data_IF_912028074969
#
_entry.id   IF_912028074969
#
_cell.length_a   1.000
_cell.length_b   1.000
_cell.length_c   1.000
_cell.angle_alpha   90.00
_cell.angle_beta   90.00
_cell.angle_gamma   90.00
#
_symmetry.space_group_name_H-M   'P 1'
#
loop_
_entity.id
_entity.type
_entity.pdbx_description
1 polymer ?
#
# COMPACT_ATOMS: atom_id res chain seq x y z
N UNK A 1 -49.92 62.72 49.61
CA UNK A 1 -49.05 61.38 49.49
C UNK A 1 -49.96 59.99 50.01
N UNK A 2 -50.27 59.56 49.16
CA UNK A 2 -50.82 57.53 49.05
C UNK A 2 -51.82 57.68 50.09
N UNK A 3 -53.32 56.92 49.89
CA UNK A 3 -54.02 56.58 50.74
C UNK A 3 -53.71 54.65 50.86
N UNK A 4 -53.98 54.27 52.33
CA UNK A 4 -54.63 52.93 52.51
C UNK A 4 -54.01 51.85 51.72
N UNK A 5 -53.93 50.35 52.67
CA UNK A 5 -54.55 50.27 54.14
C UNK A 5 -54.29 48.40 54.43
N UNK A 6 -54.29 48.44 55.67
CA UNK A 6 -54.31 46.91 56.08
C UNK A 6 -53.51 45.88 55.55
N UNK A 7 -52.68 45.61 56.67
CA UNK A 7 -52.98 44.16 57.85
C UNK A 7 -53.09 42.62 57.09
N UNK A 8 -51.94 41.77 57.65
CA UNK A 8 -51.92 41.00 58.51
C UNK A 8 -52.83 39.59 58.27
N UNK A 9 -52.49 38.05 58.13
CA UNK A 9 -51.64 37.17 58.97
C UNK A 9 -51.31 36.10 58.21
N UNK A 10 -50.81 35.23 58.35
CA UNK A 10 -50.63 33.39 58.98
C UNK A 10 -50.34 32.48 57.62
N UNK A 11 -48.72 32.53 58.04
CA UNK A 11 -48.40 30.93 57.30
C UNK A 11 -48.61 29.71 57.53
N UNK A 12 -49.34 28.71 56.39
CA UNK A 12 -49.75 27.49 57.11
C UNK A 12 -48.82 26.41 55.94
N UNK A 13 -48.41 25.60 55.86
CA UNK A 13 -47.54 24.98 55.39
C UNK A 13 -48.73 24.05 54.02
N UNK A 14 -47.87 23.01 53.38
CA UNK A 14 -47.88 22.83 52.18
C UNK A 14 -48.66 21.70 51.30
N UNK A 15 -48.24 21.21 50.30
CA UNK A 15 -48.64 20.14 49.73
C UNK A 15 -49.46 20.84 47.99
N UNK A 16 -48.58 20.37 46.66
CA UNK A 16 -49.02 19.85 45.43
C UNK A 16 -50.23 21.14 44.95
N UNK A 17 -49.55 20.85 43.02
CA UNK A 17 -50.45 21.03 42.18
C UNK A 17 -50.34 22.07 40.88
N UNK A 18 -49.45 21.26 40.02
CA UNK A 18 -49.75 21.35 39.03
C UNK A 18 -49.65 22.40 37.83
N UNK A 19 -48.54 22.48 36.79
CA UNK A 19 -49.09 23.41 35.34
C UNK A 19 -48.80 25.04 35.70
N UNK A 20 -47.45 25.49 35.07
CA UNK A 20 -47.03 25.14 33.67
C UNK A 20 -46.21 26.46 33.32
N UNK A 21 -45.03 26.01 33.24
CA UNK A 21 -44.34 27.04 32.17
C UNK A 21 -42.75 26.96 31.70
N UNK A 22 -42.15 26.39 30.43
CA UNK A 22 -40.66 26.72 30.10
C UNK A 22 -39.54 25.41 30.58
N UNK A 23 -39.55 24.38 30.01
CA UNK A 23 -38.24 24.18 29.93
C UNK A 23 -38.14 24.54 28.62
N UNK A 24 -36.95 24.86 28.63
CA UNK A 24 -35.87 25.38 27.81
C UNK A 24 -36.14 24.34 26.45
N UNK A 25 -36.81 24.84 25.16
CA UNK A 25 -35.94 24.21 24.02
C UNK A 25 -34.78 24.81 23.98
N UNK A 26 -33.47 24.60 24.51
CA UNK A 26 -32.03 23.87 23.31
C UNK A 26 -32.48 23.27 22.28
N UNK A 27 -32.82 23.26 21.32
CA UNK A 27 -32.91 23.08 20.51
C UNK A 27 -31.13 22.89 20.21
N UNK A 28 -30.86 21.74 20.32
CA UNK A 28 -29.71 20.96 19.49
C UNK A 28 -29.79 20.83 18.14
N UNK A 29 -29.38 22.34 17.65
CA UNK A 29 -28.76 22.38 16.35
C UNK A 29 -27.44 21.58 16.30
N UNK A 30 -27.71 20.38 16.10
CA UNK A 30 -27.03 19.20 15.26
C UNK A 30 -26.04 20.09 14.61
N UNK A 31 -24.08 20.42 15.01
CA UNK A 31 -23.68 21.04 14.42
C UNK A 31 -23.33 20.28 13.12
N UNK A 32 -23.75 20.77 11.99
CA UNK A 32 -23.51 20.34 10.74
C UNK A 32 -22.43 20.11 10.26
N UNK A 33 -21.71 19.03 9.82
CA UNK A 33 -20.45 18.79 9.52
C UNK A 33 -19.81 19.96 8.33
N UNK A 34 -18.65 20.55 8.71
CA UNK A 34 -18.10 20.96 8.01
C UNK A 34 -16.90 20.76 7.23
N UNK A 35 -16.19 20.63 6.07
CA UNK A 35 -15.10 20.34 5.30
C UNK A 35 -14.55 21.91 4.86
N UNK A 36 -13.23 22.30 4.56
CA UNK A 36 -12.47 23.26 3.99
C UNK A 36 -11.07 22.60 3.01
N UNK A 37 -11.54 22.94 1.99
CA UNK A 37 -10.39 22.52 0.93
C UNK A 37 -9.83 23.54 0.06
N UNK A 38 -8.83 23.56 -0.13
CA UNK A 38 -8.21 24.66 -0.74
C UNK A 38 -6.99 24.05 -1.46
N UNK A 39 -7.73 24.53 -3.12
CA UNK A 39 -7.68 24.10 -4.32
C UNK A 39 -6.51 25.37 -5.37
N UNK A 40 -5.71 24.80 -5.92
CA UNK A 40 -4.87 25.91 -6.93
C UNK A 40 -5.37 25.17 -8.05
N UNK A 41 -6.32 26.22 -9.06
CA UNK A 41 -7.17 25.57 -10.12
C UNK A 41 -6.58 25.79 -11.08
N UNK A 42 -5.09 25.26 -11.64
CA UNK A 42 -4.30 25.25 -12.69
C UNK A 42 -5.31 24.45 -13.95
N UNK A 43 -5.89 24.82 -14.80
CA UNK A 43 -6.19 23.57 -15.56
C UNK A 43 -7.16 22.35 -15.96
N UNK A 44 -7.92 22.14 -14.92
CA UNK A 44 -8.94 21.12 -15.08
C UNK A 44 -10.02 20.89 -14.26
N UNK A 45 -11.04 20.07 -14.02
CA UNK A 45 -11.99 20.20 -13.15
C UNK A 45 -11.71 19.50 -11.94
N UNK A 46 -12.20 20.29 -10.68
CA UNK A 46 -12.38 19.74 -9.56
C UNK A 46 -13.44 18.77 -9.63
N UNK A 47 -13.37 17.54 -9.11
CA UNK A 47 -14.26 16.39 -8.98
C UNK A 47 -14.71 16.20 -7.06
N UNK A 48 -15.74 15.88 -6.82
CA UNK A 48 -15.68 15.83 -5.09
C UNK A 48 -16.76 14.90 -5.44
N UNK A 49 -16.41 13.35 -4.46
CA UNK A 49 -17.68 12.62 -4.25
C UNK A 49 -17.93 12.77 -2.90
N UNK A 50 -19.15 12.49 -2.61
CA UNK A 50 -19.80 12.41 -1.01
C UNK A 50 -20.98 11.42 -1.07
N UNK A 51 -20.46 10.71 0.44
CA UNK A 51 -21.58 9.85 0.86
C UNK A 51 -21.66 9.97 1.88
N UNK A 52 -23.13 9.75 2.48
CA UNK A 52 -23.25 10.38 4.09
C UNK A 52 -25.24 10.22 3.90
N UNK A 53 -25.43 10.57 5.25
CA UNK A 53 -26.79 10.69 5.59
C UNK A 53 -27.55 12.41 5.40
N UNK A 54 -28.48 12.85 4.95
CA UNK A 54 -29.06 14.34 4.98
C UNK A 54 -28.36 14.41 3.69
N UNK A 55 -28.23 15.77 4.24
CA UNK A 55 -28.21 17.35 2.78
C UNK A 55 -26.75 17.39 2.81
N UNK A 56 -25.72 17.63 1.93
CA UNK A 56 -24.97 18.58 1.95
C UNK A 56 -24.92 19.69 1.01
N UNK A 57 -24.18 20.72 0.90
CA UNK A 57 -23.97 22.06 0.73
C UNK A 57 -23.02 22.27 0.01
N UNK A 58 -21.96 22.20 -1.17
CA UNK A 58 -20.90 22.62 -1.61
C UNK A 58 -21.21 24.39 -1.80
N UNK A 59 -19.84 24.92 -1.24
CA UNK A 59 -20.13 26.01 -2.12
C UNK A 59 -18.27 25.93 -2.70
N UNK A 60 -18.06 26.30 -3.94
CA UNK A 60 -16.97 26.01 -4.69
C UNK A 60 -16.26 27.57 -4.47
N UNK A 61 -16.60 28.56 -3.77
CA UNK A 61 -15.41 29.50 -3.92
C UNK A 61 -15.47 30.58 -4.42
N UNK A 62 -15.98 30.85 -5.61
CA UNK A 62 -16.28 31.46 -6.47
C UNK A 62 -17.22 32.39 -7.21
N UNK A 63 -18.37 32.04 -5.84
CA UNK A 63 -19.32 32.78 -6.18
C UNK A 63 -20.34 32.65 -7.02
N UNK A 64 -20.14 31.43 -7.62
CA UNK A 64 -21.35 30.67 -8.32
C UNK A 64 -22.04 29.92 -7.01
N UNK A 65 -23.61 29.68 -8.09
CA UNK A 65 -24.45 29.40 -6.90
C UNK A 65 -24.01 27.72 -6.11
N UNK A 66 -25.00 27.49 -5.01
CA UNK A 66 -24.00 26.36 -4.02
C UNK A 66 -25.29 25.31 -4.72
N UNK A 67 -24.39 24.24 -4.50
CA UNK A 67 -25.26 22.68 -4.80
C UNK A 67 -25.36 22.33 -4.08
N UNK A 68 -26.68 21.86 -3.85
CA UNK A 68 -27.83 21.23 -3.20
C UNK A 68 -27.83 19.60 -3.17
N UNK A 69 -27.40 18.77 -2.17
CA UNK A 69 -26.60 17.80 -2.51
C UNK A 69 -27.78 16.24 -1.46
N UNK A 70 -28.43 15.57 -2.09
CA UNK A 70 -28.59 14.79 -1.20
C UNK A 70 -27.36 13.25 -0.83
N UNK A 71 -27.37 13.31 0.56
CA UNK A 71 -26.27 12.21 0.92
C UNK A 71 -26.44 10.91 0.78
N UNK A 72 -26.78 10.08 -0.28
CA UNK A 72 -27.13 9.04 -0.61
C UNK A 72 -25.90 7.79 -0.94
N UNK A 73 -26.38 6.31 0.03
CA UNK A 73 -25.51 5.62 -0.19
C UNK A 73 -25.04 5.22 -2.45
N UNK A 74 -24.11 4.81 -2.52
CA UNK A 74 -23.75 4.58 -3.53
C UNK A 74 -23.02 6.35 -4.34
N UNK A 75 -22.57 6.67 -3.20
CA UNK A 75 -21.25 8.44 -3.62
C UNK A 75 -22.06 9.26 -5.07
N UNK A 76 -22.49 10.30 -4.64
CA UNK A 76 -22.98 11.39 -5.35
C UNK A 76 -21.87 12.58 -5.90
N UNK A 77 -21.74 12.28 -6.86
CA UNK A 77 -20.23 12.69 -7.61
C UNK A 77 -20.67 14.14 -8.55
N UNK A 78 -19.85 15.58 -7.94
CA UNK A 78 -19.83 16.99 -8.20
C UNK A 78 -18.84 17.03 -8.91
N UNK A 79 -19.04 18.09 -9.96
CA UNK A 79 -17.77 18.64 -10.74
C UNK A 79 -18.03 20.41 -10.78
N UNK A 80 -16.56 20.69 -10.34
CA UNK A 80 -17.50 22.48 -11.12
C UNK A 80 -15.20 22.67 -11.49
N UNK A 81 -15.94 23.58 -12.10
CA UNK A 81 -14.87 24.00 -13.20
C UNK A 81 -14.97 25.51 -13.45
N UNK A 82 -13.52 25.81 -12.98
CA UNK A 82 -12.91 27.65 -12.46
C UNK A 82 -12.61 28.02 -13.72
N UNK A 83 -12.83 29.18 -13.88
CA UNK A 83 -12.47 29.70 -15.27
C UNK A 83 -11.04 30.64 -15.08
N UNK A 84 -10.34 30.68 -13.90
CA UNK A 84 -9.41 31.27 -13.43
C UNK A 84 -7.99 30.27 -13.13
N UNK A 85 -7.22 30.31 -12.76
CA UNK A 85 -5.73 30.21 -12.40
C UNK A 85 -5.60 30.16 -10.38
N UNK A 86 -6.23 30.67 -10.52
CA UNK A 86 -6.39 31.76 -8.43
C UNK A 86 -6.69 29.83 -7.68
N UNK A 87 -6.57 30.16 -6.05
CA UNK A 87 -6.64 29.20 -5.46
C UNK A 87 -8.13 29.32 -4.74
N UNK A 88 -8.96 28.88 -4.70
CA UNK A 88 -10.21 28.87 -4.45
C UNK A 88 -10.52 27.88 -3.05
N UNK A 89 -11.50 28.20 -1.95
CA UNK A 89 -11.87 27.69 -0.90
C UNK A 89 -13.37 26.77 -1.20
N UNK A 90 -13.24 25.55 -1.38
CA UNK A 90 -14.55 24.65 -1.45
C UNK A 90 -14.68 24.43 -0.09
N UNK A 91 -15.99 24.85 0.43
CA UNK A 91 -16.82 25.00 1.65
C UNK A 91 -17.64 24.07 1.46
N UNK A 92 -17.55 22.83 2.42
CA UNK A 92 -18.69 21.82 2.34
C UNK A 92 -19.45 21.55 3.72
N UNK A 93 -20.63 22.10 4.13
CA UNK A 93 -21.43 21.86 4.78
C UNK A 93 -23.16 21.12 4.75
N UNK A 94 -23.19 20.06 5.81
CA UNK A 94 -24.00 19.24 5.68
C UNK A 94 -23.90 18.45 6.77
N UNK A 95 -25.02 16.99 7.18
CA UNK A 95 -25.31 16.70 8.05
C UNK A 95 -24.29 15.51 8.16
N UNK A 96 -24.87 14.27 7.99
CA UNK A 96 -23.38 13.27 8.56
C UNK A 96 -22.20 12.80 6.94
N UNK A 97 -21.32 13.27 7.14
CA UNK A 97 -20.74 12.53 6.09
C UNK A 97 -20.01 11.27 6.32
N UNK A 98 -19.81 10.04 5.45
CA UNK A 98 -19.42 9.31 5.87
C UNK A 98 -18.12 8.62 4.94
N UNK A 99 -17.96 9.08 3.85
CA UNK A 99 -17.08 9.44 2.43
C UNK A 99 -16.69 10.55 2.20
N UNK A 100 -15.70 10.64 1.66
CA UNK A 100 -15.33 12.01 0.85
C UNK A 100 -13.94 11.10 0.01
N UNK A 101 -14.45 11.81 -1.71
CA UNK A 101 -13.25 11.84 -2.43
C UNK A 101 -12.82 13.02 -2.98
N UNK A 102 -11.77 13.57 -2.83
CA UNK A 102 -11.70 14.53 -3.79
C UNK A 102 -10.24 14.21 -4.22
N UNK A 103 -10.13 12.94 -4.68
CA UNK A 103 -8.99 13.22 -5.42
C UNK A 103 -8.41 13.85 -6.92
N UNK A 104 -7.19 13.99 -7.57
CA UNK A 104 -6.87 15.08 -8.78
C UNK A 104 -7.53 16.31 -8.47
N UNK A 105 -8.01 16.97 -7.24
CA UNK A 105 -8.26 18.22 -7.15
C UNK A 105 -7.25 19.46 -6.81
N UNK A 106 -6.15 18.83 -7.15
CA UNK A 106 -4.72 19.67 -6.60
C UNK A 106 -4.78 20.48 -5.50
N UNK A 107 -4.91 19.71 -4.03
CA UNK A 107 -5.54 20.50 -3.31
C UNK A 107 -4.15 20.75 -2.46
N UNK A 108 -4.23 22.40 -1.63
CA UNK A 108 -3.04 22.27 -0.77
C UNK A 108 -2.81 22.52 0.52
N UNK A 109 -4.55 22.21 0.69
CA UNK A 109 -4.68 22.00 2.24
C UNK A 109 -6.10 21.94 2.21
N UNK A 110 -6.57 21.05 3.09
CA UNK A 110 -7.62 19.85 3.37
C UNK A 110 -8.04 20.66 5.26
N UNK A 111 -8.82 20.64 5.26
CA UNK A 111 -9.67 20.65 7.06
C UNK A 111 -10.37 19.46 6.92
N UNK A 112 -10.78 18.68 7.59
CA UNK A 112 -11.53 17.35 8.06
C UNK A 112 -12.25 17.15 9.48
N UNK A 113 -11.97 18.23 10.18
CA UNK A 113 -11.45 18.24 11.74
C UNK A 113 -13.05 18.09 12.56
N UNK A 114 -13.92 18.67 11.30
CA UNK A 114 -15.35 18.39 12.46
C UNK A 114 -16.15 17.47 11.59
N UNK A 115 -15.51 16.60 10.73
CA UNK A 115 -15.83 15.24 9.98
C UNK A 115 -15.75 14.11 10.62
N UNK A 116 -16.43 14.33 12.24
CA UNK A 116 -16.12 13.25 13.08
C UNK A 116 -16.83 12.09 12.42
N UNK A 117 -18.00 11.82 11.68
CA UNK A 117 -18.12 10.39 11.38
C UNK A 117 -17.24 9.77 9.89
N UNK A 118 -16.59 10.35 8.94
CA UNK A 118 -15.59 9.78 8.03
C UNK A 118 -15.28 8.41 8.46
N UNK A 119 -16.09 7.90 7.55
CA UNK A 119 -14.79 6.28 7.76
C UNK A 119 -14.26 5.92 6.54
N UNK A 120 -14.22 6.65 5.42
CA UNK A 120 -13.17 6.46 4.49
C UNK A 120 -13.06 7.78 3.78
N UNK A 121 -12.10 8.49 3.94
CA UNK A 121 -11.12 9.40 2.97
C UNK A 121 -9.93 9.15 1.50
N UNK A 122 -10.29 9.56 0.58
CA UNK A 122 -9.79 9.40 -0.45
C UNK A 122 -9.65 10.80 -1.24
N UNK A 123 -7.75 11.07 -0.68
CA UNK A 123 -7.47 12.31 -0.84
C UNK A 123 -6.22 12.71 -1.94
N UNK A 124 -6.02 11.35 -3.06
CA UNK A 124 -5.17 10.60 -3.50
C UNK A 124 -4.76 11.92 -4.89
N UNK A 125 -3.42 12.01 -5.10
CA UNK A 125 -2.83 12.93 -6.36
C UNK A 125 -3.48 14.27 -6.27
N UNK A 126 -3.06 15.13 -4.44
CA UNK A 126 -3.15 15.98 -4.86
C UNK A 126 -1.40 16.75 -4.32
N UNK A 127 -1.65 17.93 -3.35
CA UNK A 127 -0.56 18.85 -2.94
C UNK A 127 -0.30 19.08 -1.60
N UNK A 128 -1.53 18.22 -0.89
CA UNK A 128 -1.30 17.97 0.45
C UNK A 128 0.02 18.10 1.09
N UNK A 129 0.65 19.07 2.29
CA UNK A 129 2.16 19.04 2.70
C UNK A 129 1.86 18.36 4.29
N UNK A 130 0.90 18.36 4.78
CA UNK A 130 0.00 17.73 6.05
C UNK A 130 -1.57 17.43 5.61
N UNK A 131 -1.88 16.57 6.93
CA UNK A 131 -3.34 15.96 6.91
C UNK A 131 -2.99 15.64 8.49
N UNK A 132 -4.11 16.62 8.96
CA UNK A 132 -4.49 16.15 10.54
C UNK A 132 -5.61 15.57 10.27
N UNK A 133 -5.70 14.01 11.41
CA UNK A 133 -7.21 13.17 11.09
C UNK A 133 -7.51 12.97 12.35
N UNK A 134 -6.52 13.70 13.74
CA UNK A 134 -7.08 13.31 15.00
C UNK A 134 -8.17 13.29 15.82
N UNK A 135 -9.41 14.32 14.48
CA UNK A 135 -10.66 14.38 15.12
C UNK A 135 -11.11 12.90 14.11
N UNK A 136 -11.34 12.57 13.29
CA UNK A 136 -11.48 11.56 11.74
C UNK A 136 -11.86 10.30 12.96
N UNK A 137 -11.81 9.77 14.19
CA UNK A 137 -11.34 8.87 14.73
C UNK A 137 -12.84 7.65 14.50
N UNK A 138 -13.50 7.75 13.55
CA UNK A 138 -14.47 6.88 12.98
C UNK A 138 -13.68 6.14 11.47
N UNK A 139 -12.11 6.90 11.28
CA UNK A 139 -12.01 6.26 9.75
C UNK A 139 -11.47 4.69 10.19
N UNK A 140 -11.39 4.37 9.04
CA UNK A 140 -11.44 2.36 8.89
C UNK A 140 -10.13 2.70 7.41
N UNK A 141 -10.79 3.66 6.43
CA UNK A 141 -10.03 3.51 5.17
C UNK A 141 -9.32 5.16 4.95
N UNK A 142 -8.03 5.31 4.60
CA UNK A 142 -7.26 6.23 4.32
C UNK A 142 -6.32 5.78 2.78
N UNK A 143 -7.26 7.01 2.18
CA UNK A 143 -6.50 6.75 0.76
C UNK A 143 -5.66 8.11 0.69
N UNK A 144 -4.41 8.48 0.85
CA UNK A 144 -3.08 9.66 0.75
C UNK A 144 -2.54 10.25 -0.35
N UNK A 145 -1.72 8.77 -0.86
CA UNK A 145 -0.91 8.24 -1.91
C UNK A 145 -0.87 9.87 -2.97
N UNK A 146 0.34 9.86 -4.24
CA UNK A 146 0.73 11.49 -4.45
C UNK A 146 0.43 12.48 -3.89
N UNK A 147 1.45 12.96 -2.75
CA UNK A 147 0.96 14.19 -1.85
C UNK A 147 2.18 14.48 -1.53
N UNK A 148 2.57 15.55 -0.93
CA UNK A 148 3.34 15.94 -0.47
C UNK A 148 3.87 15.73 1.50
N UNK A 149 2.87 14.80 1.92
CA UNK A 149 3.49 14.69 3.24
C UNK A 149 4.08 14.75 3.79
N UNK A 150 5.15 15.04 4.48
CA UNK A 150 6.38 14.80 5.49
C UNK A 150 5.51 13.99 6.93
N UNK A 151 5.22 14.01 7.00
CA UNK A 151 4.51 13.07 8.02
C UNK A 151 3.23 12.76 8.00
N UNK A 152 2.46 11.14 8.88
CA UNK A 152 1.30 11.23 8.81
C UNK A 152 1.15 10.46 10.01
N UNK A 153 0.46 10.91 11.39
CA UNK A 153 0.08 10.29 11.83
C UNK A 153 -1.26 10.26 12.30
N UNK A 154 -1.65 8.67 12.79
CA UNK A 154 -2.52 8.09 12.75
C UNK A 154 -3.19 7.52 13.99
N UNK A 155 -2.46 7.76 14.91
CA UNK A 155 -2.41 7.41 16.81
C UNK A 155 -3.68 7.77 17.13
N UNK A 156 -4.79 8.59 16.85
CA UNK A 156 -6.13 8.37 17.27
C UNK A 156 -6.88 7.92 16.08
N UNK A 157 -6.81 6.85 15.20
CA UNK A 157 -7.63 6.51 14.22
C UNK A 157 -7.17 5.07 14.09
N UNK A 158 -7.85 4.68 15.53
CA UNK A 158 -7.59 2.68 16.13
C UNK A 158 -8.68 2.25 14.74
N UNK A 159 -9.48 2.57 14.05
CA UNK A 159 -10.61 1.72 13.45
C UNK A 159 -9.87 1.67 11.83
N UNK A 160 -8.72 2.67 11.41
CA UNK A 160 -7.33 1.69 9.96
C UNK A 160 -7.59 0.38 10.06
N UNK A 161 -8.18 -0.20 9.02
CA UNK A 161 -7.79 -1.35 8.74
C UNK A 161 -6.91 -1.63 6.81
N UNK A 162 -7.15 -0.12 6.36
CA UNK A 162 -6.45 -0.18 5.07
C UNK A 162 -6.10 1.40 4.77
N UNK A 163 -4.28 1.05 4.18
CA UNK A 163 -3.98 2.90 4.42
C UNK A 163 -3.29 2.78 3.17
N UNK A 164 -3.52 3.33 2.45
CA UNK A 164 -2.53 4.25 1.51
C UNK A 164 -1.94 5.49 1.53
N UNK A 165 -0.66 5.18 1.09
CA UNK A 165 0.35 6.33 1.41
C UNK A 165 1.59 6.65 0.50
N UNK A 166 1.39 5.92 -0.87
CA UNK A 166 2.68 5.85 -1.96
C UNK A 166 2.98 7.18 -2.13
N UNK A 167 4.05 7.12 -2.75
CA UNK A 167 4.85 8.50 -3.04
C UNK A 167 4.48 9.46 -2.20
N UNK A 168 4.76 9.57 -1.17
CA UNK A 168 4.70 11.04 -0.59
C UNK A 168 6.19 11.54 -0.35
N UNK A 169 6.56 12.18 1.15
CA UNK A 169 7.55 12.40 1.43
C UNK A 169 7.77 12.32 2.74
N UNK A 170 7.07 11.25 3.29
CA UNK A 170 6.80 10.16 4.39
C UNK A 170 8.33 10.51 5.31
N UNK A 171 8.93 10.92 6.67
CA UNK A 171 10.14 10.26 7.39
C UNK A 171 9.31 10.39 8.29
N UNK A 172 8.73 10.66 8.65
CA UNK A 172 7.79 9.39 9.99
C UNK A 172 6.34 8.83 9.49
N UNK A 173 5.92 8.24 9.66
CA UNK A 173 4.45 7.42 10.04
C UNK A 173 4.11 6.69 11.18
N UNK A 174 2.91 7.18 11.75
CA UNK A 174 2.70 6.44 13.45
C UNK A 174 1.78 6.00 12.69
N UNK A 175 1.47 4.61 12.52
CA UNK A 175 0.55 3.60 12.91
C UNK A 175 0.33 2.52 14.05
N UNK A 176 0.87 2.82 15.60
CA UNK A 176 1.23 2.54 16.41
C UNK A 176 -0.18 1.79 17.00
N UNK A 177 -1.51 2.73 17.00
CA UNK A 177 -2.52 2.62 17.73
C UNK A 177 -3.78 1.94 16.36
N UNK A 178 -3.23 1.61 15.09
CA UNK A 178 -3.63 1.21 14.20
C UNK A 178 -3.71 -0.60 14.30
N UNK A 179 -4.33 -1.43 15.39
CA UNK A 179 -4.47 -2.50 15.33
C UNK A 179 -5.18 -3.60 14.48
N UNK A 180 -6.32 -2.71 13.96
CA UNK A 180 -6.67 -3.24 13.24
C UNK A 180 -6.49 -3.51 11.29
N UNK A 181 -5.17 -2.39 11.51
CA UNK A 181 -4.84 -2.26 10.28
C UNK A 181 -4.21 -3.66 9.86
N UNK A 182 -4.95 -4.34 8.09
CA UNK A 182 -4.59 -5.46 7.31
C UNK A 182 -3.92 -5.38 6.18
N UNK A 183 -4.03 -3.89 5.84
CA UNK A 183 -3.22 -3.47 4.52
C UNK A 183 -2.57 -2.37 4.79
N UNK A 184 -1.10 -1.58 4.70
CA UNK A 184 -0.30 -0.80 5.02
C UNK A 184 0.69 -0.75 3.63
N UNK A 185 0.51 0.40 2.22
CA UNK A 185 1.15 0.32 1.56
C UNK A 185 1.46 1.97 1.24
N UNK A 186 2.91 2.21 1.88
CA UNK A 186 4.05 3.00 2.31
C UNK A 186 4.91 3.71 1.94
N UNK A 187 4.91 2.70 -0.10
CA UNK A 187 6.39 2.80 -0.88
C UNK A 187 6.14 4.47 -1.02
N UNK A 188 7.62 4.69 -2.08
CA UNK A 188 8.05 5.54 -2.36
C UNK A 188 7.73 6.73 -1.39
N UNK A 189 8.46 7.03 -0.16
CA UNK A 189 8.42 7.53 0.33
C UNK A 189 10.13 7.56 1.25
N UNK A 190 10.88 8.50 2.25
CA UNK A 190 11.38 8.66 3.17
C UNK A 190 11.84 7.81 4.38
N UNK A 191 11.14 6.86 4.72
CA UNK A 191 10.95 6.40 5.80
C UNK A 191 12.42 5.60 5.84
N UNK A 192 13.04 6.16 7.44
CA UNK A 192 14.41 5.29 8.12
C UNK A 192 14.24 3.95 9.07
N UNK A 193 12.81 4.36 9.67
CA UNK A 193 12.27 3.15 10.44
C UNK A 193 10.46 3.01 10.17
N UNK A 194 10.13 1.65 10.61
CA UNK A 194 8.57 1.89 10.31
C UNK A 194 8.15 0.52 11.53
N UNK A 195 7.77 1.61 12.46
CA UNK A 195 7.35 0.31 13.66
C UNK A 195 6.12 -0.31 13.51
N UNK A 196 5.67 -1.70 13.52
CA UNK A 196 4.72 -2.54 13.23
C UNK A 196 3.90 -3.47 14.69
N UNK A 197 4.99 -3.44 15.58
CA UNK A 197 4.99 -4.09 16.80
C UNK A 197 3.73 -4.14 17.28
N UNK A 198 2.72 -3.17 17.54
CA UNK A 198 0.78 -3.58 17.62
C UNK A 198 0.25 -3.60 16.10
N UNK A 199 0.98 -3.71 14.82
CA UNK A 199 -0.09 -4.07 14.15
C UNK A 199 -0.09 -5.93 13.56
N UNK A 200 -0.92 -6.46 14.56
CA UNK A 200 -0.76 -7.93 14.46
C UNK A 200 -1.21 -8.06 13.23
N UNK A 201 -2.47 -7.81 12.87
CA UNK A 201 -3.40 -8.21 12.05
C UNK A 201 -3.05 -8.12 10.30
N UNK A 202 -2.00 -7.69 10.36
CA UNK A 202 -1.32 -7.15 9.23
C UNK A 202 -1.60 -8.24 8.06
N UNK A 203 -1.90 -8.29 7.15
CA UNK A 203 -1.88 -9.35 6.14
C UNK A 203 -1.09 -9.09 4.49
N UNK A 204 -1.09 -7.88 4.46
CA UNK A 204 -0.39 -7.07 3.36
C UNK A 204 0.63 -5.93 3.69
N UNK A 205 2.18 -5.92 3.01
CA UNK A 205 2.70 -4.91 3.93
C UNK A 205 3.76 -4.55 2.30
N UNK A 206 3.34 -3.25 1.82
CA UNK A 206 3.98 -2.81 1.13
C UNK A 206 5.10 -1.48 1.03
N UNK A 207 6.05 -1.60 1.31
CA UNK A 207 7.15 -0.66 1.90
C UNK A 207 8.48 -0.68 1.23
N UNK A 208 8.42 -0.77 -0.44
CA UNK A 208 9.59 -0.69 -1.22
C UNK A 208 9.67 1.08 -1.44
N UNK A 209 10.91 1.11 -1.90
CA UNK A 209 11.26 2.02 -2.13
C UNK A 209 11.46 3.71 -0.92
N UNK A 210 12.59 2.92 0.15
CA UNK A 210 12.31 4.22 1.22
C UNK A 210 13.88 3.34 1.67
N UNK A 211 14.45 3.80 3.18
CA UNK A 211 15.25 3.89 3.73
C UNK A 211 15.36 3.38 4.77
N UNK A 212 14.46 2.09 4.76
CA UNK A 212 14.78 1.37 6.07
C UNK A 212 15.96 0.73 6.04
N UNK A 213 16.28 0.73 7.04
CA UNK A 213 17.61 0.13 7.48
C UNK A 213 17.10 -1.39 8.42
N UNK A 214 16.14 -1.76 9.17
CA UNK A 214 15.61 -2.42 9.38
C UNK A 214 13.89 -2.90 9.48
N UNK A 215 13.17 -4.07 9.68
CA UNK A 215 11.92 -3.92 9.30
C UNK A 215 11.80 -5.21 10.32
N UNK A 216 10.98 -5.43 11.16
CA UNK A 216 10.51 -5.52 12.62
C UNK A 216 9.28 -6.25 12.12
N UNK A 217 8.77 -7.45 11.62
CA UNK A 217 7.81 -8.39 11.27
C UNK A 217 7.19 -9.50 11.84
N UNK A 218 8.02 -9.37 13.08
CA UNK A 218 7.49 -11.03 14.08
C UNK A 218 6.60 -10.82 14.93
N UNK A 219 5.30 -9.89 14.74
CA UNK A 219 4.21 -9.82 15.95
C UNK A 219 3.14 -10.33 14.09
N UNK A 220 3.55 -9.66 13.02
CA UNK A 220 2.62 -9.74 11.85
C UNK A 220 2.98 -11.36 11.11
N UNK A 221 2.09 -12.37 12.24
CA UNK A 221 2.02 -13.58 11.94
C UNK A 221 1.21 -13.63 10.43
N UNK A 222 -0.06 -12.87 10.89
CA UNK A 222 -1.22 -13.14 9.31
C UNK A 222 -0.82 -12.84 7.78
N UNK A 223 0.77 -12.03 8.19
CA UNK A 223 1.29 -11.55 6.44
C UNK A 223 1.51 -12.84 5.47
N UNK A 224 0.74 -11.76 3.74
CA UNK A 224 0.67 -13.13 3.04
C UNK A 224 1.94 -12.54 2.08
N UNK A 225 1.35 -11.53 2.14
CA UNK A 225 2.75 -10.35 1.08
C UNK A 225 3.10 -9.46 1.68
N UNK A 226 4.81 -9.83 1.88
CA UNK A 226 5.63 -8.82 1.88
C UNK A 226 6.24 -7.92 0.64
N UNK A 227 6.37 -7.07 0.55
CA UNK A 227 7.20 -5.97 -0.23
C UNK A 227 8.14 -5.03 0.58
N UNK A 228 9.63 -4.99 0.40
CA UNK A 228 9.93 -4.38 1.06
C UNK A 228 11.29 -3.94 0.07
N UNK A 229 11.71 -3.97 -1.36
CA UNK A 229 12.38 -3.42 -2.32
C UNK A 229 12.70 -2.37 -2.10
N UNK A 230 14.54 -2.19 -2.37
CA UNK A 230 14.93 -0.87 -2.68
C UNK A 230 15.00 -0.27 -1.38
N UNK A 231 15.26 -1.05 -0.45
CA UNK A 231 16.05 -0.23 1.31
C UNK A 231 17.12 -0.22 1.06
N UNK A 232 17.61 -0.19 2.98
CA UNK A 232 19.06 -0.21 3.41
C UNK A 232 19.41 -1.61 4.21
N UNK A 233 17.86 -2.65 3.81
CA UNK A 233 18.18 -4.02 5.25
C UNK A 233 19.26 -4.59 4.51
N UNK A 234 19.90 -5.00 6.08
CA UNK A 234 21.11 -5.89 6.06
C UNK A 234 21.05 -7.10 6.32
N UNK A 235 19.28 -7.49 7.07
CA UNK A 235 18.53 -8.61 7.51
C UNK A 235 17.55 -8.13 7.56
N UNK A 236 16.58 -10.04 6.85
CA UNK A 236 15.36 -9.77 7.24
C UNK A 236 14.72 -10.89 7.95
N UNK A 237 14.25 -10.96 9.04
CA UNK A 237 13.77 -12.01 9.57
C UNK A 237 12.18 -12.48 9.32
N UNK A 238 12.22 -13.43 8.76
CA UNK A 238 10.81 -14.22 8.19
C UNK A 238 10.30 -15.24 8.83
N UNK A 239 10.86 -15.81 9.97
CA UNK A 239 10.56 -16.99 10.57
C UNK A 239 8.94 -17.35 11.66
N UNK A 240 9.04 -16.34 11.52
CA UNK A 240 7.11 -15.92 12.30
C UNK A 240 6.50 -15.75 11.03
N UNK A 241 6.92 -15.53 9.91
CA UNK A 241 5.28 -15.08 9.45
C UNK A 241 5.36 -15.79 7.79
N UNK A 242 4.86 -17.20 8.58
CA UNK A 242 4.90 -18.84 8.18
C UNK A 242 3.92 -18.54 7.10
N UNK A 243 3.00 -17.91 7.01
CA UNK A 243 1.58 -17.59 5.72
C UNK A 243 2.12 -16.94 4.65
N UNK A 244 3.19 -16.53 4.56
CA UNK A 244 4.28 -15.70 3.27
C UNK A 244 3.90 -16.16 2.18
N UNK A 245 2.79 -15.75 0.92
CA UNK A 245 2.99 -16.55 -0.08
C UNK A 245 3.89 -16.10 -1.19
N UNK A 246 4.21 -14.08 -1.32
CA UNK A 246 4.56 -13.34 -1.78
C UNK A 246 5.68 -12.94 -1.14
N UNK A 247 7.00 -12.66 -1.56
CA UNK A 247 8.38 -12.14 -0.92
C UNK A 247 9.33 -11.63 -1.38
N UNK A 248 8.79 -9.97 -1.61
CA UNK A 248 10.44 -9.31 -2.29
C UNK A 248 10.83 -8.39 -1.60
N UNK A 249 12.01 -8.59 -1.18
CA UNK A 249 12.77 -7.96 -0.93
C UNK A 249 14.37 -7.69 -1.43
N UNK A 250 14.14 -7.32 -2.77
CA UNK A 250 14.95 -7.25 -3.66
C UNK A 250 15.71 -5.72 -3.93
N UNK A 251 17.13 -5.62 -4.51
CA UNK A 251 17.38 -4.01 -3.88
C UNK A 251 17.67 -3.73 -2.67
N UNK A 252 18.47 -4.68 -1.85
CA UNK A 252 18.56 -4.46 -0.23
C UNK A 252 20.50 -5.25 -0.16
N UNK A 253 20.51 -4.99 1.23
CA UNK A 253 22.14 -5.19 1.35
C UNK A 253 22.29 -6.54 2.45
N UNK A 254 21.69 -8.00 1.92
CA UNK A 254 20.60 -8.96 2.69
C UNK A 254 22.01 -10.06 2.04
N UNK A 255 22.87 -10.29 3.02
CA UNK A 255 24.11 -11.67 2.85
C UNK A 255 23.26 -13.20 3.15
N UNK A 256 22.43 -13.50 3.76
CA UNK A 256 21.92 -14.56 3.75
C UNK A 256 20.45 -13.89 4.29
N UNK A 257 18.96 -15.06 3.62
CA UNK A 257 18.00 -15.08 4.08
C UNK A 257 17.55 -16.14 3.87
N UNK A 258 16.55 -16.62 5.49
CA UNK A 258 16.03 -17.96 5.76
C UNK A 258 15.16 -18.24 5.43
N UNK A 259 14.11 -18.99 4.15
CA UNK A 259 13.43 -18.93 4.02
C UNK A 259 12.38 -20.30 4.39
N UNK A 260 13.28 -20.96 5.14
CA UNK A 260 12.65 -22.88 5.39
C UNK A 260 11.36 -22.66 5.94
N UNK A 261 10.76 -22.20 7.08
CA UNK A 261 9.77 -22.48 7.10
C UNK A 261 8.51 -21.23 6.23
N UNK A 262 8.89 -21.05 5.15
CA UNK A 262 7.81 -20.48 4.18
C UNK A 262 7.40 -21.54 3.13
N UNK A 263 6.77 -22.51 3.93
CA UNK A 263 6.28 -23.47 3.12
C UNK A 263 5.48 -23.29 2.00
N UNK A 264 4.64 -22.16 1.91
CA UNK A 264 3.29 -21.56 1.09
C UNK A 264 3.84 -20.78 0.37
N UNK A 265 5.14 -20.62 0.08
CA UNK A 265 5.82 -19.41 -0.92
C UNK A 265 5.62 -19.78 -2.24
N UNK A 266 5.17 -19.03 -3.18
CA UNK A 266 5.03 -19.07 -4.30
C UNK A 266 5.65 -18.42 -5.48
N UNK A 267 6.51 -17.19 -4.88
CA UNK A 267 6.90 -15.75 -5.49
C UNK A 267 8.47 -15.75 -4.10
N UNK A 268 9.09 -15.41 -4.76
CA UNK A 268 10.46 -14.86 -4.22
C UNK A 268 10.96 -14.39 -5.18
N UNK A 269 10.98 -12.96 -5.08
CA UNK A 269 11.99 -11.63 -5.69
C UNK A 269 13.14 -11.44 -4.20
N UNK A 270 14.36 -11.62 -4.58
CA UNK A 270 15.53 -11.26 -3.68
C UNK A 270 16.49 -10.69 -4.76
N UNK A 271 16.62 -10.53 -5.80
CA UNK A 271 17.59 -9.97 -6.68
C UNK A 271 18.00 -8.52 -6.26
N UNK A 272 19.21 -8.16 -6.35
CA UNK A 272 20.33 -7.15 -6.07
C UNK A 272 20.57 -7.11 -4.90
N UNK A 273 20.95 -8.10 -4.59
CA UNK A 273 21.37 -8.11 -3.09
C UNK A 273 22.66 -8.86 -2.98
N UNK A 274 23.20 -9.17 -1.78
CA UNK A 274 24.61 -9.90 -1.17
C UNK A 274 24.87 -11.48 -0.90
N UNK A 275 23.67 -11.77 -1.49
CA UNK A 275 23.46 -13.49 -1.07
C UNK A 275 23.86 -14.12 -1.75
N UNK A 276 25.08 -15.05 -0.90
CA UNK A 276 26.09 -16.16 -1.36
C UNK A 276 25.74 -17.60 -1.68
N UNK A 277 24.32 -17.93 -0.63
CA UNK A 277 23.55 -19.38 -0.79
C UNK A 277 21.87 -18.40 -0.55
N UNK A 278 21.28 -19.81 -1.29
CA UNK A 278 19.49 -19.64 -0.37
C UNK A 278 19.24 -20.72 -0.27
N UNK A 279 18.35 -21.49 0.67
CA UNK A 279 18.09 -22.86 1.15
C UNK A 279 16.48 -22.92 0.21
N UNK A 280 16.29 -23.66 -0.63
CA UNK A 280 14.99 -23.79 -1.44
C UNK A 280 14.28 -25.41 -1.37
N UNK A 281 15.04 -26.28 -0.62
CA UNK A 281 14.25 -27.37 -0.34
C UNK A 281 12.80 -27.38 0.38
N UNK A 282 12.52 -26.36 1.49
CA UNK A 282 11.36 -26.48 1.52
C UNK A 282 9.89 -25.91 1.22
N UNK A 283 10.60 -24.69 0.32
CA UNK A 283 9.66 -24.09 -0.22
C UNK A 283 9.04 -24.46 -2.01
N UNK A 284 8.71 -26.02 -1.57
CA UNK A 284 7.94 -26.82 -2.57
C UNK A 284 6.82 -26.41 -3.51
N UNK A 285 6.52 -25.39 -3.38
CA UNK A 285 5.53 -24.30 -4.06
C UNK A 285 5.79 -23.32 -4.60
N UNK A 286 6.76 -22.71 -4.72
CA UNK A 286 7.81 -21.86 -4.97
C UNK A 286 7.11 -22.26 -6.91
N UNK A 287 6.59 -20.81 -7.65
CA UNK A 287 6.43 -20.96 -9.00
C UNK A 287 7.72 -19.46 -9.63
N UNK A 288 7.66 -18.73 -9.17
CA UNK A 288 8.62 -17.92 -9.67
C UNK A 288 9.74 -17.46 -8.82
N UNK A 289 11.33 -17.62 -8.94
CA UNK A 289 12.03 -17.38 -8.63
C UNK A 289 13.30 -16.25 -8.99
N UNK A 290 13.09 -15.04 -8.34
CA UNK A 290 14.25 -14.11 -9.34
C UNK A 290 15.22 -13.40 -7.60
N UNK A 291 16.74 -14.68 -8.02
CA UNK A 291 17.30 -14.28 -7.64
C UNK A 291 18.64 -13.15 -7.96
N UNK A 292 18.17 -12.66 -9.00
CA UNK A 292 19.72 -12.36 -9.41
C UNK A 292 20.18 -11.10 -9.29
N UNK A 293 21.84 -10.74 -9.57
CA UNK A 293 22.37 -10.03 -8.85
C UNK A 293 22.79 -9.98 -7.75
N UNK A 294 23.09 -11.66 -7.30
CA UNK A 294 23.56 -11.82 -5.79
C UNK A 294 25.12 -12.23 -6.11
N UNK A 295 25.48 -12.75 -5.27
CA UNK A 295 26.54 -13.42 -5.21
C UNK A 295 26.39 -15.22 -5.49
N UNK A 296 25.54 -15.59 -5.59
CA UNK A 296 25.55 -17.48 -5.24
C UNK A 296 26.25 -17.85 -5.85
N UNK A 297 26.96 -18.92 -5.84
CA UNK A 297 28.01 -20.04 -6.20
C UNK A 297 27.31 -21.83 -6.80
N UNK A 298 26.67 -22.10 -6.02
CA UNK A 298 25.60 -22.78 -6.42
C UNK A 298 24.05 -22.54 -6.30
N UNK A 299 23.14 -22.70 -6.95
CA UNK A 299 21.40 -22.96 -6.64
C UNK A 299 21.04 -23.97 -7.09
N UNK A 300 20.30 -24.83 -6.05
CA UNK A 300 19.19 -25.94 -5.91
C UNK A 300 17.99 -25.50 -6.28
N UNK A 301 17.67 -26.32 -7.36
CA UNK A 301 15.81 -26.48 -7.97
C UNK A 301 15.26 -27.64 -7.57
N UNK A 302 15.93 -28.91 -7.16
CA UNK A 302 15.44 -29.39 -7.74
C UNK A 302 14.26 -30.32 -6.80
N UNK A 303 13.86 -29.48 -5.68
CA UNK A 303 12.99 -29.69 -5.18
C UNK A 303 11.49 -28.83 -5.28
N UNK A 304 12.01 -27.78 -6.32
CA UNK A 304 10.74 -26.80 -6.85
C UNK A 304 10.13 -27.28 -8.27
N UNK A 305 9.13 -28.56 -8.04
CA UNK A 305 8.66 -28.84 -9.41
C UNK A 305 7.67 -27.70 -9.98
N UNK A 306 7.49 -26.63 -9.51
CA UNK A 306 6.13 -25.91 -9.86
C UNK A 306 6.99 -24.74 -10.63
N UNK A 307 8.32 -24.37 -10.04
CA UNK A 307 8.78 -23.64 -10.87
C UNK A 307 9.01 -23.02 -12.33
N UNK A 308 8.28 -22.13 -12.78
CA UNK A 308 7.82 -21.40 -14.13
C UNK A 308 8.62 -20.49 -14.81
N UNK A 309 9.05 -19.67 -14.37
CA UNK A 309 10.10 -18.64 -14.40
C UNK A 309 11.50 -18.46 -12.99
N UNK A 310 12.65 -18.83 -13.40
CA UNK A 310 14.21 -18.81 -13.04
C UNK A 310 14.61 -17.66 -13.41
N UNK A 311 14.50 -16.69 -12.69
CA UNK A 311 15.93 -15.44 -12.72
C UNK A 311 17.40 -15.37 -12.00
N UNK A 312 17.60 -16.05 -12.22
CA UNK A 312 19.39 -15.72 -11.18
C UNK A 312 20.72 -15.35 -12.28
N UNK A 313 20.29 -14.64 -13.19
CA UNK A 313 21.03 -13.61 -13.95
C UNK A 313 22.20 -12.62 -13.06
N UNK A 314 23.55 -12.72 -13.95
CA UNK A 314 24.32 -11.88 -12.36
C UNK A 314 24.57 -12.51 -11.09
N UNK A 315 25.27 -13.65 -11.38
CA UNK A 315 25.69 -14.39 -10.20
C UNK A 315 27.41 -14.91 -10.59
N UNK A 316 27.47 -16.30 -9.84
CA UNK A 316 28.82 -17.03 -9.58
C UNK A 316 28.24 -18.32 -10.24
N UNK A 317 27.81 -18.59 -10.88
CA UNK A 317 27.04 -20.32 -11.09
C UNK A 317 28.25 -20.46 -11.99
N UNK A 318 28.47 -22.01 -11.90
CA UNK A 318 28.87 -22.51 -13.21
C UNK A 318 27.94 -23.68 -13.41
N UNK A 319 27.05 -24.45 -12.99
CA UNK A 319 25.85 -25.60 -13.68
C UNK A 319 24.85 -24.88 -12.97
N UNK A 320 23.72 -25.64 -12.94
CA UNK A 320 22.82 -25.61 -12.56
C UNK A 320 21.64 -26.77 -13.44
N UNK A 321 20.97 -27.38 -12.49
CA UNK A 321 20.24 -28.49 -12.60
C UNK A 321 19.15 -28.30 -12.88
N UNK A 322 18.48 -28.35 -14.50
CA UNK A 322 16.40 -28.06 -14.01
C UNK A 322 15.98 -29.35 -14.60
N UNK A 323 16.25 -29.87 -14.30
CA UNK A 323 15.42 -31.57 -15.18
C UNK A 323 14.32 -31.71 -14.46
N UNK A 324 14.16 -31.02 -13.11
CA UNK A 324 12.68 -31.65 -12.20
C UNK A 324 11.94 -30.13 -12.75
N UNK A 325 12.15 -29.26 -13.22
CA UNK A 325 11.46 -28.04 -13.56
C UNK A 325 10.45 -28.16 -14.61
N UNK A 326 9.89 -29.50 -14.74
CA UNK A 326 8.80 -29.09 -16.22
C UNK A 326 7.95 -28.34 -16.72
N UNK A 327 7.96 -27.38 -15.48
CA UNK A 327 6.72 -26.41 -15.76
C UNK A 327 7.56 -25.01 -15.93
N UNK A 328 8.80 -25.16 -16.17
CA UNK A 328 10.20 -23.60 -16.61
C UNK A 328 9.17 -22.73 -18.20
N UNK A 329 9.29 -21.70 -18.10
CA UNK A 329 8.76 -21.19 -19.50
C UNK A 329 9.78 -20.02 -19.29
N UNK A 330 10.62 -19.57 -18.38
CA UNK A 330 11.22 -18.57 -18.54
C UNK A 330 12.81 -18.94 -17.44
N UNK A 331 14.22 -19.09 -18.12
CA UNK A 331 15.28 -19.30 -17.57
C UNK A 331 16.41 -18.00 -17.75
N UNK A 332 16.44 -16.54 -17.12
CA UNK A 332 17.24 -16.23 -17.00
C UNK A 332 18.79 -16.47 -16.16
N UNK A 333 19.61 -16.92 -17.24
CA UNK A 333 21.11 -17.57 -16.55
C UNK A 333 22.42 -16.63 -17.34
N UNK A 334 22.15 -15.54 -17.62
CA UNK A 334 22.58 -14.34 -18.25
C UNK A 334 24.13 -13.85 -17.15
N UNK A 335 25.51 -13.38 -17.43
CA UNK A 335 26.67 -12.81 -16.58
C UNK A 335 26.39 -14.07 -15.31
N UNK A 336 26.79 -15.66 -15.86
CA UNK A 336 27.13 -16.66 -14.79
C UNK A 336 28.57 -16.99 -15.24
N UNK A 337 29.57 -17.57 -14.88
CA UNK A 337 30.12 -18.46 -15.28
C UNK A 337 29.94 -19.85 -16.26
N UNK A 338 29.14 -19.82 -16.78
CA UNK A 338 28.82 -21.05 -17.18
C UNK A 338 29.47 -21.09 -18.46
N UNK A 339 30.43 -22.72 -18.69
CA UNK A 339 31.30 -22.77 -19.78
C UNK A 339 29.74 -23.02 -21.28
N UNK A 340 30.68 -23.42 -22.49
CA UNK A 340 30.06 -24.33 -23.36
C UNK A 340 29.56 -25.73 -23.09
N UNK A 341 29.81 -26.78 -22.36
CA UNK A 341 29.50 -27.63 -21.54
C UNK A 341 28.80 -27.17 -20.60
N UNK A 342 28.74 -26.67 -19.74
CA UNK A 342 27.67 -26.75 -19.13
C UNK A 342 26.10 -26.02 -19.21
N UNK A 343 26.30 -24.78 -20.34
CA UNK A 343 25.32 -24.58 -21.26
C UNK A 343 24.70 -25.38 -22.15
N UNK A 344 25.40 -26.32 -22.84
CA UNK A 344 24.84 -27.41 -23.39
C UNK A 344 24.05 -28.59 -22.66
N UNK A 345 25.17 -28.45 -21.33
CA UNK A 345 23.87 -29.72 -20.74
C UNK A 345 22.78 -29.02 -20.01
N UNK A 346 22.55 -27.95 -19.76
CA UNK A 346 21.21 -27.03 -19.56
C UNK A 346 20.34 -27.45 -20.75
N UNK A 347 20.59 -26.67 -21.92
CA UNK A 347 20.02 -27.19 -22.62
C UNK A 347 19.48 -28.35 -23.17
N UNK A 348 20.01 -29.54 -22.53
CA UNK A 348 19.96 -31.09 -23.13
C UNK A 348 18.52 -31.42 -21.53
N UNK A 349 18.82 -30.66 -20.49
CA UNK A 349 17.52 -30.88 -19.24
C UNK A 349 16.63 -30.15 -19.90
N UNK A 350 16.55 -28.95 -20.99
CA UNK A 350 15.73 -27.97 -20.80
C UNK A 350 13.90 -29.11 -21.10
N UNK A 351 12.72 -29.79 -21.29
CA UNK A 351 11.84 -29.84 -21.03
C UNK A 351 11.20 -29.72 -22.81
N UNK A 352 10.58 -30.55 -23.28
CA UNK A 352 10.05 -29.97 -24.60
C UNK A 352 8.52 -29.73 -24.75
N UNK A 353 7.94 -29.77 -23.38
CA UNK A 353 6.31 -29.96 -23.53
C UNK A 353 5.97 -28.65 -24.15
N UNK A 354 4.82 -28.35 -24.40
CA UNK A 354 4.05 -27.69 -25.54
C UNK A 354 2.75 -26.59 -24.12
N UNK A 355 3.64 -25.82 -24.22
CA UNK A 355 2.88 -24.46 -22.65
C UNK A 355 1.73 -23.74 -24.49
N UNK A 356 0.35 -24.17 -23.96
CA UNK A 356 -0.29 -23.25 -24.51
C UNK A 356 -0.31 -21.65 -24.89
N UNK A 357 0.18 -20.69 -25.35
CA UNK A 357 0.02 -19.13 -25.14
C UNK A 357 1.23 -18.58 -24.57
N UNK A 358 2.29 -19.54 -24.54
CA UNK A 358 3.30 -19.00 -23.92
C UNK A 358 4.62 -19.63 -24.75
N UNK A 359 5.99 -18.34 -24.83
CA UNK A 359 6.88 -18.65 -25.45
C UNK A 359 7.96 -19.09 -24.29
N UNK A 360 8.76 -20.23 -24.87
CA UNK A 360 9.59 -20.59 -23.87
C UNK A 360 11.39 -20.05 -24.10
N UNK A 361 11.60 -19.13 -22.93
CA UNK A 361 12.58 -18.59 -23.73
C UNK A 361 14.07 -18.59 -22.12
N UNK A 362 15.02 -18.51 -22.62
CA UNK A 362 16.45 -18.88 -21.96
C UNK A 362 17.34 -17.73 -22.28
N UNK A 363 18.35 -16.83 -21.17
CA UNK A 363 18.77 -15.77 -21.63
C UNK A 363 19.89 -16.58 -20.93
N UNK A 364 21.24 -16.24 -21.95
CA UNK A 364 22.60 -16.58 -21.49
C UNK A 364 23.85 -15.45 -21.59
N UNK A 365 23.45 -14.33 -22.42
CA UNK A 365 24.05 -13.44 -22.80
C UNK A 365 25.66 -13.16 -21.45
N UNK A 366 26.52 -13.24 -21.67
CA UNK A 366 27.67 -12.34 -20.52
C UNK A 366 28.19 -13.86 -19.78
N UNK A 367 28.01 -14.76 -20.45
CA UNK A 367 28.90 -16.45 -19.76
C UNK A 367 29.75 -16.25 -20.76
N UNK A 368 30.83 -17.23 -20.69
CA UNK A 368 32.20 -17.44 -20.90
C UNK A 368 32.06 -18.36 -22.03
N UNK A 369 31.09 -19.19 -22.08
CA UNK A 369 30.56 -20.48 -22.48
C UNK A 369 29.66 -19.70 -23.45
N UNK A 370 29.20 -18.30 -23.99
CA UNK A 370 28.20 -17.92 -24.55
C UNK A 370 28.52 -18.61 -26.22
N UNK A 371 29.58 -18.27 -26.52
CA UNK A 371 30.15 -18.15 -28.34
C UNK A 371 30.01 -19.40 -28.46
N UNK A 372 30.57 -20.46 -27.57
CA UNK A 372 31.33 -21.58 -28.46
C UNK A 372 30.18 -22.80 -27.66
N UNK A 373 28.62 -22.72 -27.21
CA UNK A 373 27.43 -23.15 -27.02
C UNK A 373 26.51 -23.90 -28.18
N UNK A 374 25.97 -25.12 -27.96
CA UNK A 374 25.34 -25.24 -29.10
C UNK A 374 23.46 -25.04 -29.07
N UNK A 375 22.74 -24.13 -29.45
CA UNK A 375 21.78 -23.40 -29.41
C UNK A 375 20.85 -24.33 -29.71
N UNK A 376 20.89 -25.28 -30.72
CA UNK A 376 20.02 -26.05 -31.74
C UNK A 376 19.42 -26.97 -30.75
N UNK A 377 19.96 -27.16 -29.28
CA UNK A 377 19.89 -28.45 -28.34
C UNK A 377 18.55 -27.84 -27.63
N UNK A 378 18.21 -26.22 -27.71
CA UNK A 378 17.17 -26.06 -26.75
C UNK A 378 16.02 -25.75 -27.62
N UNK A 379 16.64 -25.24 -28.93
CA UNK A 379 15.39 -24.67 -30.47
C UNK A 379 14.71 -26.34 -30.67
N UNK A 380 15.32 -26.76 -30.70
CA UNK A 380 14.67 -28.55 -31.12
C UNK A 380 13.79 -28.59 -30.26
N UNK A 381 13.76 -28.22 -28.80
CA UNK A 381 12.62 -28.53 -27.73
C UNK A 381 11.80 -26.97 -27.62
N UNK A 382 11.66 -26.28 -28.60
CA UNK A 382 11.11 -24.86 -28.53
C UNK A 382 11.17 -24.24 -27.86
N UNK A 383 12.45 -23.68 -27.18
CA UNK A 383 12.96 -22.99 -26.60
C UNK A 383 13.61 -21.80 -27.33
N UNK A 384 13.57 -20.17 -27.53
CA UNK A 384 13.84 -19.30 -27.81
C UNK A 384 15.16 -18.78 -27.48
N UNK A 385 16.60 -18.45 -27.35
CA UNK A 385 17.59 -18.63 -27.10
C UNK A 385 17.91 -17.19 -26.73
N UNK A 386 17.85 -15.93 -26.16
CA UNK A 386 18.77 -14.51 -26.25
C UNK A 386 19.87 -14.67 -25.48
N UNK A 387 20.97 -14.45 -26.58
CA UNK A 387 22.23 -14.45 -26.22
C UNK A 387 22.51 -13.32 -26.93
N UNK A 388 22.00 -11.92 -27.12
CA UNK A 388 22.12 -10.81 -27.22
C UNK A 388 22.12 -9.79 -25.89
N UNK A 389 22.83 -8.90 -25.87
CA UNK A 389 22.71 -8.09 -24.58
C UNK A 389 21.52 -7.35 -24.63
N UNK A 390 20.51 -7.41 -23.94
CA UNK A 390 19.23 -6.44 -23.79
C UNK A 390 20.03 -5.69 -23.09
N UNK A 391 20.44 -4.26 -22.40
CA UNK A 391 20.47 -3.47 -22.08
C UNK A 391 19.31 -2.39 -21.09
N UNK A 392 18.88 -3.30 -19.82
CA UNK A 392 17.55 -3.20 -19.03
C UNK A 392 18.40 -1.74 -18.01
#
# INVERSE_FOLDING_TARGET
MRHFICILIIGVTAFAGCNSSQKDKQSDEQKKSTMTLVAIVVGDDIRISLEGKGNALIDWGDGSLKDTIKLIPNRSHHKHTYTDTTSHIISITGDTMTFLDCSYCKLTKMDVSENKALETLICAWNELKSLDLSKNKALKRLTCQANQLITLDLSNNTLVDDLFCINNRLTVLNVSNCEELANLYCSDNSLVKLDLSRNKKLKKLECSDNQLTSLEIENSVELKELFCNNNNLTQLDVSKTNKLIELGCGGNQLKALDIKKLSDLKELWCSKNLLTFIELTSNRNLRSLRCGSNKLNALDVSKNFWLSVIDCDNNQLTSLDISKNEELVILSIARNKFTAIALNNIFTSLHNKIIEKEFKHIFIAGNVGTKNCKPRLAKQKGWRINSSYINE
#
